data_IF_042117615135
#
_entry.id   IF_042117615135
#
_cell.length_a   1.000
_cell.length_b   1.000
_cell.length_c   1.000
_cell.angle_alpha   90.00
_cell.angle_beta   90.00
_cell.angle_gamma   90.00
#
_symmetry.space_group_name_H-M   'P 1'
#
loop_
_entity.id
_entity.type
_entity.pdbx_description
1 polymer ?
#
# COMPACT_ATOMS: atom_id res chain seq x y z
N UNK A 1 34.04 -13.21 1.77
CA UNK A 1 32.92 -12.51 1.13
C UNK A 1 32.48 -11.73 2.55
N UNK A 2 32.04 -10.56 1.80
CA UNK A 2 31.21 -9.51 3.00
C UNK A 2 29.97 -9.25 2.68
N UNK A 3 28.99 -9.73 3.36
CA UNK A 3 27.61 -9.85 3.42
C UNK A 3 27.47 -8.45 4.73
N UNK A 4 26.17 -7.86 3.86
CA UNK A 4 25.33 -7.06 4.88
C UNK A 4 24.36 -6.92 4.34
N UNK A 5 22.71 -6.28 5.17
CA UNK A 5 21.36 -6.78 4.98
C UNK A 5 21.44 -5.15 4.41
N UNK A 6 20.84 -3.88 3.36
CA UNK A 6 20.99 -3.13 3.16
C UNK A 6 18.82 -3.21 3.23
N UNK A 7 18.27 -2.30 4.26
CA UNK A 7 17.35 -1.46 4.10
C UNK A 7 16.67 -1.17 2.76
N UNK A 8 16.01 -0.74 2.22
CA UNK A 8 15.31 0.26 1.11
C UNK A 8 15.09 1.40 1.53
N UNK A 9 14.85 2.41 1.19
CA UNK A 9 13.97 3.75 2.05
C UNK A 9 12.46 3.45 2.25
N UNK A 10 12.16 2.71 1.21
CA UNK A 10 10.48 2.72 1.96
C UNK A 10 10.05 1.23 1.76
N UNK A 11 9.43 0.91 2.40
CA UNK A 11 8.80 -0.32 2.86
C UNK A 11 8.19 -1.02 4.10
N UNK A 12 7.48 -2.12 4.88
CA UNK A 12 6.79 -2.79 5.63
C UNK A 12 7.25 -2.46 7.34
N UNK A 13 7.02 -1.73 7.79
CA UNK A 13 7.57 -1.62 9.00
C UNK A 13 6.54 -2.80 10.12
N UNK A 14 6.95 -3.58 10.69
CA UNK A 14 6.28 -4.80 11.69
C UNK A 14 6.49 -4.24 12.78
N UNK A 15 5.92 -3.37 13.82
CA UNK A 15 5.85 -3.05 15.54
C UNK A 15 4.50 -3.77 16.20
N UNK A 16 4.64 -4.35 17.18
CA UNK A 16 3.67 -4.83 17.59
C UNK A 16 2.27 -5.66 17.26
N UNK A 17 2.87 -6.53 16.43
CA UNK A 17 2.11 -6.87 15.54
C UNK A 17 1.07 -6.90 14.60
N UNK A 18 1.53 -5.13 14.78
CA UNK A 18 0.96 -4.26 13.32
C UNK A 18 1.55 -3.92 12.06
N UNK A 19 1.52 -4.47 11.06
CA UNK A 19 2.00 -3.64 9.71
C UNK A 19 1.53 -2.63 9.27
N UNK A 20 2.80 -1.67 8.75
CA UNK A 20 2.04 -0.49 7.80
C UNK A 20 3.04 -0.20 7.02
N UNK A 21 3.06 0.39 5.97
CA UNK A 21 3.52 0.56 4.91
C UNK A 21 4.48 2.12 5.18
N UNK A 22 5.57 2.40 4.90
CA UNK A 22 6.69 3.92 5.50
C UNK A 22 6.78 4.17 4.07
N UNK A 23 6.37 5.08 3.24
CA UNK A 23 6.94 5.69 2.43
C UNK A 23 8.31 6.86 2.33
N UNK A 24 9.36 7.11 1.87
CA UNK A 24 10.31 7.49 1.67
C UNK A 24 9.48 8.92 0.56
N UNK A 25 9.56 10.29 0.72
CA UNK A 25 8.89 10.40 -0.47
C UNK A 25 9.92 11.44 -1.19
N UNK A 26 10.66 11.05 -0.60
CA UNK A 26 12.39 12.41 -0.97
C UNK A 26 13.10 11.15 -2.15
N UNK A 27 13.34 9.86 -1.37
CA UNK A 27 14.34 8.58 -2.27
C UNK A 27 14.31 7.60 -2.40
N UNK A 28 14.07 7.43 -3.85
CA UNK A 28 13.82 5.52 -4.03
C UNK A 28 15.05 5.09 -3.74
N UNK A 29 16.01 5.27 -3.63
CA UNK A 29 17.25 3.97 -3.12
C UNK A 29 18.13 4.96 -1.90
N UNK A 30 18.59 4.09 -1.04
CA UNK A 30 19.29 3.75 0.23
C UNK A 30 21.09 3.76 -0.39
N UNK A 31 21.72 4.43 0.31
CA UNK A 31 23.30 4.70 -0.26
C UNK A 31 23.69 3.90 1.14
N UNK A 32 24.91 3.32 0.86
CA UNK A 32 25.14 2.71 1.76
C UNK A 32 27.10 3.04 1.65
N UNK A 33 27.36 3.05 3.08
CA UNK A 33 29.28 3.63 2.25
C UNK A 33 30.14 1.98 2.85
N UNK A 34 30.92 1.43 2.72
CA UNK A 34 31.72 0.05 2.97
C UNK A 34 33.03 0.71 3.28
N UNK A 35 33.24 1.49 4.97
CA UNK A 35 34.33 1.78 5.45
C UNK A 35 35.49 0.95 5.25
N UNK A 36 36.82 0.64 4.12
CA UNK A 36 37.68 -0.44 5.38
C UNK A 36 38.45 0.43 5.50
N UNK A 37 38.62 0.39 6.90
CA UNK A 37 40.00 1.27 7.61
C UNK A 37 41.38 0.50 7.49
N UNK A 38 42.24 1.68 7.06
CA UNK A 38 43.90 1.27 6.89
C UNK A 38 44.38 0.49 8.25
N UNK A 39 44.09 0.63 9.65
CA UNK A 39 44.17 0.44 10.65
C UNK A 39 43.31 -0.14 11.38
N UNK A 40 44.36 -1.56 12.30
CA UNK A 40 42.87 -1.78 13.45
C UNK A 40 42.19 -1.02 14.08
N UNK A 41 41.95 0.09 14.38
CA UNK A 41 40.97 1.09 15.14
C UNK A 41 40.14 1.15 15.06
N UNK A 42 39.47 1.45 14.11
CA UNK A 42 38.33 0.67 13.69
C UNK A 42 37.55 -0.36 12.69
N UNK A 43 37.04 -1.00 13.91
CA UNK A 43 36.50 -2.63 13.79
C UNK A 43 35.13 -2.81 13.86
N UNK A 44 34.51 -2.67 12.77
CA UNK A 44 33.16 -3.17 12.16
C UNK A 44 32.70 -3.93 13.33
N UNK A 45 31.46 -3.79 13.39
CA UNK A 45 30.97 -5.47 14.93
C UNK A 45 30.38 -6.53 13.61
N UNK A 46 30.92 -7.70 13.79
CA UNK A 46 30.95 -9.03 13.08
C UNK A 46 29.92 -9.56 12.73
N UNK A 47 29.21 -10.31 12.83
CA UNK A 47 27.76 -10.85 12.46
C UNK A 47 28.12 -12.59 13.23
N UNK A 48 27.90 -12.38 14.55
CA UNK A 48 28.08 -13.81 14.96
C UNK A 48 27.65 -14.65 14.63
N UNK A 49 28.03 -16.15 14.61
CA UNK A 49 27.66 -17.36 14.00
C UNK A 49 26.38 -17.40 14.59
N UNK A 50 25.56 -17.59 13.98
CA UNK A 50 24.67 -18.38 14.48
C UNK A 50 24.64 -19.99 14.74
N UNK A 51 24.23 -19.99 16.67
CA UNK A 51 24.37 -21.05 16.89
C UNK A 51 23.27 -22.63 15.61
N UNK A 52 23.65 -23.72 15.78
CA UNK A 52 23.16 -24.20 14.78
C UNK A 52 21.99 -24.55 15.68
N UNK A 53 20.11 -24.10 15.40
CA UNK A 53 19.15 -24.02 15.24
C UNK A 53 18.96 -25.56 15.14
N UNK A 54 18.52 -26.61 16.54
CA UNK A 54 17.90 -27.81 16.42
C UNK A 54 16.53 -27.44 15.73
N UNK A 55 16.39 -28.53 15.24
CA UNK A 55 14.85 -28.87 14.45
C UNK A 55 13.98 -28.24 15.53
N UNK A 56 13.11 -27.23 15.18
CA UNK A 56 11.66 -26.85 15.94
C UNK A 56 10.67 -28.10 16.07
N UNK A 57 9.89 -28.25 17.19
CA UNK A 57 9.25 -28.77 17.31
C UNK A 57 8.11 -28.46 16.17
N UNK A 58 7.95 -27.34 15.36
CA UNK A 58 6.84 -26.41 14.68
C UNK A 58 7.51 -26.14 13.36
N UNK A 59 6.75 -26.65 12.40
CA UNK A 59 6.41 -26.58 11.00
C UNK A 59 5.69 -25.58 10.93
N UNK A 60 6.04 -24.32 10.31
CA UNK A 60 4.95 -23.24 9.54
C UNK A 60 5.18 -23.53 7.99
N UNK A 61 3.80 -23.95 7.44
CA UNK A 61 3.44 -24.21 6.41
C UNK A 61 2.75 -23.25 5.69
N UNK A 62 2.53 -21.75 5.95
CA UNK A 62 2.15 -20.70 5.85
C UNK A 62 3.05 -19.70 6.33
N UNK A 63 3.18 -18.59 5.52
CA UNK A 63 3.25 -17.31 5.78
C UNK A 63 2.58 -15.91 5.88
N UNK A 64 2.71 -14.75 6.22
CA UNK A 64 2.27 -13.40 5.38
C UNK A 64 2.82 -12.60 4.46
N UNK A 65 2.25 -12.51 3.51
CA UNK A 65 2.08 -11.87 2.26
C UNK A 65 1.79 -10.60 2.29
N UNK A 66 1.87 -9.72 2.09
CA UNK A 66 1.72 -7.93 1.79
C UNK A 66 2.19 -7.71 0.21
N UNK A 67 1.09 -6.72 0.06
CA UNK A 67 0.56 -5.95 -1.53
C UNK A 67 0.86 -4.35 -0.73
N UNK A 68 1.80 -3.83 -1.54
CA UNK A 68 1.47 -2.24 -1.75
C UNK A 68 1.67 -2.13 -2.86
N UNK A 69 0.54 -1.02 -3.31
CA UNK A 69 0.21 -0.73 -4.64
C UNK A 69 -0.03 0.89 -4.92
N UNK A 70 1.45 1.36 -5.36
CA UNK A 70 1.37 3.16 -5.65
C UNK A 70 2.14 2.93 -6.95
N UNK A 71 1.84 3.76 -7.87
CA UNK A 71 2.13 4.09 -9.02
C UNK A 71 2.06 5.83 -8.99
N UNK A 72 2.71 6.10 -9.23
CA UNK A 72 3.01 8.20 -8.83
C UNK A 72 2.59 8.85 -10.48
N UNK A 73 1.37 8.14 -10.56
CA UNK A 73 1.15 8.40 -11.97
C UNK A 73 0.64 10.42 -11.89
N UNK A 74 0.15 10.34 -11.58
CA UNK A 74 -0.63 11.85 -11.22
C UNK A 74 -0.96 12.08 -9.74
N UNK A 75 -0.15 13.60 -9.80
CA UNK A 75 -0.16 15.03 -8.61
C UNK A 75 -1.21 15.87 -9.03
N UNK A 76 -2.87 15.33 -8.42
CA UNK A 76 -3.50 16.28 -8.69
C UNK A 76 -3.63 17.82 -7.83
N UNK A 77 -2.59 18.16 -6.91
CA UNK A 77 -2.55 19.26 -5.98
C UNK A 77 -1.20 20.11 -6.92
N UNK A 78 -0.18 19.98 -7.66
CA UNK A 78 1.13 20.04 -7.96
C UNK A 78 1.72 20.50 -6.90
N UNK A 79 1.66 19.36 -5.72
CA UNK A 79 2.31 19.82 -4.45
C UNK A 79 3.29 19.08 -4.24
N UNK A 80 3.79 18.40 -5.05
CA UNK A 80 5.24 17.38 -5.32
C UNK A 80 5.30 16.16 -3.99
N UNK A 81 4.11 16.29 -3.21
CA UNK A 81 4.23 15.45 -1.86
C UNK A 81 2.76 14.32 -1.94
N UNK A 82 1.61 14.74 -2.74
CA UNK A 82 0.56 13.91 -3.04
C UNK A 82 0.50 13.30 -4.43
N UNK A 83 0.78 12.10 -4.66
CA UNK A 83 0.53 11.49 -6.14
C UNK A 83 -0.39 10.33 -6.07
N UNK A 84 -0.93 9.90 -6.81
CA UNK A 84 -1.45 8.64 -7.32
C UNK A 84 -1.37 7.79 -8.05
N UNK A 85 -2.09 6.57 -7.73
CA UNK A 85 -1.91 5.63 -9.22
C UNK A 85 -3.04 5.97 -10.34
N UNK A 86 -4.11 6.73 -10.26
CA UNK A 86 -4.96 7.20 -11.49
C UNK A 86 -5.85 7.92 -11.14
N UNK A 87 -6.29 9.18 -12.19
CA UNK A 87 -7.60 10.26 -11.51
C UNK A 87 -8.74 8.81 -12.37
N UNK A 88 -9.47 9.24 -11.62
CA UNK A 88 -11.18 8.42 -11.79
C UNK A 88 -12.39 9.86 -12.29
N UNK A 89 -12.48 9.81 -13.01
CA UNK A 89 -13.30 10.48 -13.79
C UNK A 89 -15.13 9.96 -13.18
N UNK A 90 -16.07 11.11 -13.17
CA UNK A 90 -17.10 10.92 -12.99
C UNK A 90 -17.89 9.37 -13.72
N UNK A 91 -18.37 8.86 -12.86
CA UNK A 91 -18.87 7.14 -13.14
C UNK A 91 -17.93 6.25 -13.87
N UNK A 92 -16.65 7.21 -13.42
CA UNK A 92 -15.18 5.88 -14.23
C UNK A 92 -15.00 5.21 -13.23
N UNK A 93 -13.91 4.07 -13.44
CA UNK A 93 -13.29 2.96 -12.42
C UNK A 93 -12.13 2.74 -12.93
N UNK A 94 -11.33 2.81 -12.08
CA UNK A 94 -9.71 2.11 -11.90
C UNK A 94 -10.14 0.69 -11.68
N UNK A 95 -9.34 -0.09 -12.47
CA UNK A 95 -9.16 -1.46 -11.77
C UNK A 95 -7.25 -2.13 -11.83
N UNK A 96 -7.35 -2.64 -10.66
CA UNK A 96 -6.22 -2.65 -10.49
C UNK A 96 -6.04 -4.65 -9.91
N UNK A 97 -5.12 -5.12 -10.91
CA UNK A 97 -5.41 -6.90 -10.48
C UNK A 97 -3.84 -6.71 -9.31
N UNK A 98 -3.86 -7.72 -8.52
CA UNK A 98 -3.79 -8.25 -7.43
C UNK A 98 -3.43 -9.45 -7.51
N UNK A 99 -2.44 -10.58 -7.78
CA UNK A 99 -1.90 -12.05 -7.74
C UNK A 99 -1.85 -12.26 -5.84
N UNK A 100 -2.93 -13.29 -5.72
CA UNK A 100 -2.97 -13.78 -4.35
C UNK A 100 -2.62 -15.36 -4.47
N UNK A 101 -1.10 -16.09 -3.82
CA UNK A 101 -0.88 -16.91 -4.19
C UNK A 101 -1.57 -18.07 -3.07
N UNK A 102 -2.25 -18.84 -3.32
CA UNK A 102 -2.67 -19.84 -2.12
C UNK A 102 -2.60 -19.44 -1.23
N UNK A 103 -4.47 -18.59 -1.04
CA UNK A 103 -4.37 -18.08 0.18
C UNK A 103 -4.94 -18.97 1.03
N UNK A 104 -4.70 -18.70 2.43
CA UNK A 104 -5.68 -19.47 3.58
C UNK A 104 -6.87 -19.10 3.23
N UNK A 105 -7.71 -20.42 3.72
CA UNK A 105 -9.20 -20.71 3.44
C UNK A 105 -9.88 -20.10 4.46
N UNK A 106 -8.90 -19.94 5.42
CA UNK A 106 -9.43 -19.77 7.33
C UNK A 106 -9.04 -18.55 7.49
N UNK A 107 -8.39 -17.89 6.97
CA UNK A 107 -8.06 -16.27 7.66
C UNK A 107 -8.42 -15.45 6.59
N UNK A 108 -8.76 -14.16 6.91
CA UNK A 108 -9.17 -13.18 6.25
C UNK A 108 -7.60 -12.67 5.86
N UNK A 109 -8.04 -11.44 4.78
CA UNK A 109 -7.11 -10.12 4.57
C UNK A 109 -7.64 -8.96 4.63
N UNK A 110 -7.29 -8.38 5.45
CA UNK A 110 -7.13 -6.86 5.45
C UNK A 110 -6.49 -6.00 4.66
N UNK A 111 -6.86 -4.71 4.34
CA UNK A 111 -6.22 -3.97 3.37
C UNK A 111 -6.66 -2.41 3.86
N UNK A 112 -6.25 -1.48 3.17
CA UNK A 112 -6.61 0.09 2.90
C UNK A 112 -6.61 0.45 1.92
N UNK A 113 -7.15 1.65 1.51
CA UNK A 113 -6.96 2.12 0.50
C UNK A 113 -7.69 3.23 0.53
N UNK A 114 -6.62 4.91 -0.24
CA UNK A 114 -6.78 6.23 -0.24
C UNK A 114 -6.98 7.18 -1.39
N UNK A 115 -7.86 7.77 -1.32
CA UNK A 115 -8.62 8.64 -2.38
C UNK A 115 -8.30 10.30 -2.11
N UNK A 116 -7.74 10.78 -3.12
CA UNK A 116 -7.41 12.71 -2.70
C UNK A 116 -8.60 12.81 -3.47
N UNK A 117 -9.55 13.72 -3.06
CA UNK A 117 -10.64 14.89 -3.36
C UNK A 117 -9.47 16.31 -4.09
N UNK A 118 -10.02 16.47 -5.35
CA UNK A 118 -9.62 17.29 -6.06
C UNK A 118 -9.39 18.97 -5.39
N UNK A 119 -8.65 19.88 -5.27
CA UNK A 119 -8.20 20.67 -4.61
C UNK A 119 -9.28 22.02 -5.25
N UNK A 120 -8.90 21.87 -6.89
CA UNK A 120 -10.02 22.94 -7.43
C UNK A 120 -11.26 22.99 -7.93
N UNK A 121 -12.15 21.93 -7.64
CA UNK A 121 -13.43 22.15 -7.48
C UNK A 121 -14.09 22.28 -6.02
N UNK A 122 -13.66 22.76 -5.25
CA UNK A 122 -14.11 22.88 -3.98
C UNK A 122 -14.24 24.61 -3.94
N UNK A 123 -13.41 25.22 -4.87
CA UNK A 123 -13.78 26.95 -5.30
C UNK A 123 -15.07 27.00 -5.79
N UNK A 124 -15.62 26.17 -6.80
CA UNK A 124 -16.80 26.67 -7.52
C UNK A 124 -17.70 25.84 -7.11
N UNK A 125 -17.50 24.68 -6.33
CA UNK A 125 -18.43 23.98 -5.92
C UNK A 125 -18.84 24.14 -4.03
N UNK A 126 -19.33 24.43 -3.81
CA UNK A 126 -19.98 24.43 -2.23
C UNK A 126 -20.25 23.21 -2.26
N UNK A 127 -19.89 22.08 -1.30
CA UNK A 127 -20.83 20.67 -0.81
C UNK A 127 -20.67 19.74 -2.02
N UNK A 128 -19.54 19.70 -2.47
CA UNK A 128 -19.03 18.34 -3.73
C UNK A 128 -19.16 16.92 -2.44
N UNK A 129 -19.82 16.55 -2.85
CA UNK A 129 -20.09 14.81 -2.15
C UNK A 129 -18.69 13.86 -3.21
N UNK A 130 -17.87 13.84 -2.21
CA UNK A 130 -17.45 12.57 -3.34
C UNK A 130 -17.49 11.28 -2.66
N UNK A 131 -17.99 10.54 -3.78
CA UNK A 131 -18.95 8.98 -3.55
C UNK A 131 -17.62 7.65 -4.27
N UNK A 132 -17.12 7.21 -3.72
CA UNK A 132 -16.30 5.87 -4.75
C UNK A 132 -16.94 4.57 -3.41
N UNK A 133 -16.59 3.41 -4.26
CA UNK A 133 -17.08 2.01 -3.76
C UNK A 133 -15.62 0.96 -4.42
N UNK A 134 -15.54 0.47 -3.22
CA UNK A 134 -14.05 -0.94 -3.84
C UNK A 134 -14.25 -1.70 -3.79
N UNK A 135 -14.56 -2.60 -4.77
CA UNK A 135 -15.26 -4.11 -5.19
C UNK A 135 -13.78 -5.15 -5.54
N UNK A 136 -13.99 -6.20 -5.04
CA UNK A 136 -13.17 -7.13 -5.25
C UNK A 136 -13.89 -8.52 -6.39
N UNK A 137 -13.62 -8.07 -7.42
CA UNK A 137 -13.93 -9.17 -8.42
C UNK A 137 -15.56 -8.78 -8.63
N UNK A 138 -16.12 -7.46 -8.63
CA UNK A 138 -17.24 -6.96 -8.62
C UNK A 138 -18.31 -7.30 -7.21
N UNK A 139 -17.65 -7.84 -6.37
CA UNK A 139 -18.26 -7.71 -4.96
C UNK A 139 -17.57 -6.69 -4.47
N UNK A 140 -18.43 -5.59 -3.54
CA UNK A 140 -18.41 -4.52 -2.73
C UNK A 140 -17.88 -5.16 -1.42
N UNK A 141 -16.62 -4.04 -1.19
CA UNK A 141 -15.49 -4.43 -0.19
C UNK A 141 -16.06 -3.24 1.18
N UNK A 142 -15.93 -1.86 0.13
CA UNK A 142 -16.12 -0.86 0.85
C UNK A 142 -16.21 0.10 0.32
N UNK A 143 -16.68 1.29 1.32
CA UNK A 143 -17.15 2.94 0.02
C UNK A 143 -16.82 4.05 1.53
N UNK A 144 -16.33 4.93 0.87
CA UNK A 144 -16.06 6.32 1.11
C UNK A 144 -16.89 7.65 0.79
N UNK A 145 -17.73 8.02 1.62
CA UNK A 145 -17.79 9.06 1.56
C UNK A 145 -17.20 10.65 1.77
N UNK A 146 -17.07 11.38 1.55
CA UNK A 146 -16.67 12.79 2.12
C UNK A 146 -17.03 14.40 1.35
N UNK A 147 -16.97 15.06 2.21
CA UNK A 147 -17.03 16.36 1.34
C UNK A 147 -16.19 17.45 1.18
N UNK A 148 -15.19 17.30 1.90
CA UNK A 148 -13.61 18.15 1.40
C UNK A 148 -12.40 17.67 1.36
N UNK A 149 -11.59 18.56 0.23
CA UNK A 149 -10.57 18.67 -0.23
C UNK A 149 -9.49 17.60 0.66
N UNK A 150 -8.67 16.97 -0.03
CA UNK A 150 -7.62 15.85 0.58
C UNK A 150 -7.66 14.55 0.85
N UNK A 151 -6.77 14.01 1.57
CA UNK A 151 -6.56 12.47 1.40
C UNK A 151 -7.70 11.94 2.10
N UNK A 152 -8.16 10.86 2.02
CA UNK A 152 -9.53 10.25 2.96
C UNK A 152 -9.22 8.51 2.56
N UNK A 153 -9.06 7.84 4.07
CA UNK A 153 -8.88 7.01 3.02
C UNK A 153 -10.09 5.40 4.07
N UNK A 154 -9.97 4.54 3.85
CA UNK A 154 -11.02 3.42 4.42
C UNK A 154 -10.32 1.88 4.37
N UNK A 155 -10.23 1.12 5.66
CA UNK A 155 -10.00 -0.19 5.83
C UNK A 155 -10.87 -0.99 5.26
N UNK A 156 -10.55 -2.12 5.04
CA UNK A 156 -11.80 -3.22 4.80
C UNK A 156 -11.03 -4.37 5.19
N UNK A 157 -12.38 -5.59 4.69
CA UNK A 157 -11.59 -6.92 5.23
C UNK A 157 -12.10 -7.79 3.49
N UNK A 158 -11.63 -8.37 3.44
CA UNK A 158 -11.40 -9.37 2.62
C UNK A 158 -11.90 -11.48 3.41
N UNK A 159 -12.76 -11.24 3.46
CA UNK A 159 -13.13 -13.06 3.93
C UNK A 159 -12.78 -13.78 3.40
N UNK A 160 -12.04 -14.74 3.97
CA UNK A 160 -11.52 -15.97 3.49
C UNK A 160 -12.36 -16.42 2.71
N UNK A 161 -13.39 -16.81 2.27
CA UNK A 161 -14.03 -17.50 1.44
C UNK A 161 -14.07 -16.43 -0.32
N UNK A 162 -13.85 -15.30 -0.13
CA UNK A 162 -13.85 -14.47 -0.92
C UNK A 162 -12.59 -14.88 -1.72
N UNK A 163 -11.45 -14.90 -1.21
CA UNK A 163 -9.83 -14.86 -1.86
C UNK A 163 -9.64 -15.93 -2.48
N UNK A 164 -9.34 -16.16 -3.09
CA UNK A 164 -9.15 -17.36 -4.90
C UNK A 164 -7.88 -17.14 -4.87
N UNK A 165 -7.24 -18.27 -5.32
CA UNK A 165 -5.85 -18.51 -6.01
C UNK A 165 -5.48 -17.67 -7.27
N UNK A 166 -4.45 -17.22 -7.42
CA UNK A 166 -4.22 -16.05 -8.86
C UNK A 166 -4.86 -14.67 -8.98
N UNK A 167 -5.18 -14.18 -10.08
CA UNK A 167 -5.18 -12.76 -10.17
C UNK A 167 -6.65 -12.55 -10.14
N UNK A 168 -6.74 -11.29 -9.08
CA UNK A 168 -7.82 -10.60 -8.75
C UNK A 168 -7.99 -9.46 -9.14
N UNK A 169 -9.36 -9.11 -9.08
CA UNK A 169 -9.57 -7.56 -9.52
C UNK A 169 -10.04 -6.57 -8.62
N UNK A 170 -9.39 -5.89 -8.31
CA UNK A 170 -9.31 -4.71 -7.16
C UNK A 170 -10.11 -3.60 -8.26
N UNK A 171 -11.45 -3.11 -8.11
CA UNK A 171 -12.28 -1.83 -8.48
C UNK A 171 -12.47 -0.91 -8.11
N UNK A 172 -12.23 0.36 -8.09
CA UNK A 172 -12.15 1.35 -7.43
C UNK A 172 -13.38 2.40 -8.22
N UNK A 173 -14.66 2.41 -7.97
CA UNK A 173 -15.72 3.43 -8.80
C UNK A 173 -15.89 4.59 -7.76
N UNK A 174 -15.97 5.95 -8.80
CA UNK A 174 -16.18 6.94 -8.81
C UNK A 174 -17.89 7.11 -9.05
N UNK A 175 -18.84 6.43 -7.67
CA UNK A 175 -20.05 6.89 -7.48
C UNK A 175 -20.75 8.30 -7.57
N UNK A 176 -20.24 9.02 -8.01
CA UNK A 176 -21.23 10.58 -8.16
C UNK A 176 -21.94 10.41 -8.70
N UNK A 177 -23.31 10.67 -8.13
CA UNK A 177 -24.75 10.75 -9.09
C UNK A 177 -24.70 12.69 -9.34
N UNK A 178 -24.25 13.56 -8.38
CA UNK A 178 -24.39 15.10 -8.93
C UNK A 178 -24.24 15.50 -10.30
N UNK A 179 -24.58 15.98 -11.32
CA UNK A 179 -24.12 16.27 -12.43
C UNK A 179 -22.77 17.86 -12.46
N UNK A 180 -23.02 18.07 -11.11
CA UNK A 180 -22.13 19.04 -10.84
C UNK A 180 -20.62 18.66 -10.26
N UNK A 181 -20.40 17.66 -9.90
CA UNK A 181 -19.72 16.98 -9.42
C UNK A 181 -18.49 16.51 -10.18
N UNK A 182 -17.09 16.68 -10.04
CA UNK A 182 -15.93 16.63 -11.26
C UNK A 182 -15.20 15.48 -10.61
N UNK A 183 -14.42 14.89 -11.69
CA UNK A 183 -13.28 13.88 -11.74
C UNK A 183 -12.79 14.04 -10.02
N UNK A 184 -12.42 12.89 -9.28
CA UNK A 184 -11.87 12.12 -8.09
C UNK A 184 -9.96 12.18 -9.07
#
# INVERSE_FOLDING_TARGET
AIYFYGQGPSGFNFINNNISWHQNLYFTESNYWLLIPSNNTLRGKRIQTANKVEEGDKVFDYGLSYVHLEDDQENPQNSGLGWGNARIQQSGSFLQKVNFVKPISSKNANGSFGMIGNEKVQTKYKNTEHRVSLSLNGKELSSLTWTNIGLKSANFIINSNTLIDGDQSFEITNNIENPNSLPL
#
